data_IF_963720255006
#
_entry.id   IF_963720255006
#
_cell.length_a   1.000
_cell.length_b   1.000
_cell.length_c   1.000
_cell.angle_alpha   90.00
_cell.angle_beta   90.00
_cell.angle_gamma   90.00
#
_symmetry.space_group_name_H-M   'P 1'
#
loop_
_entity.id
_entity.type
_entity.pdbx_description
1 polymer ?
#
# COMPACT_ATOMS: atom_id res chain seq x y z
N UNK A 1 -21.41 4.03 20.65
CA UNK A 1 -21.66 3.24 21.36
C UNK A 1 -21.22 1.36 21.26
N UNK A 2 -21.03 1.19 20.38
CA UNK A 2 -20.86 0.04 19.58
C UNK A 2 -18.74 -0.25 20.04
N UNK A 3 -18.34 0.78 20.00
CA UNK A 3 -16.85 0.73 20.45
C UNK A 3 -16.97 -0.01 22.01
N UNK A 4 -17.91 0.13 22.80
CA UNK A 4 -18.04 -0.48 24.02
C UNK A 4 -18.81 -1.77 24.24
N UNK A 5 -19.22 -2.83 23.27
CA UNK A 5 -19.11 -3.53 23.54
C UNK A 5 -17.89 -4.59 22.60
N UNK A 6 -16.65 -4.06 21.80
CA UNK A 6 -16.14 -5.01 22.09
C UNK A 6 -14.85 -5.58 22.74
N UNK A 7 -14.46 -6.93 23.25
CA UNK A 7 -13.62 -7.15 24.44
C UNK A 7 -12.88 -6.39 24.42
N UNK A 8 -12.31 -5.99 25.81
CA UNK A 8 -10.90 -5.02 25.66
C UNK A 8 -9.81 -5.55 25.38
N UNK A 9 -9.66 -6.99 25.32
CA UNK A 9 -8.24 -7.41 24.49
C UNK A 9 -7.87 -7.55 22.92
N UNK A 10 -9.79 -7.53 22.51
CA UNK A 10 -9.16 -7.32 21.26
C UNK A 10 -9.25 -5.74 20.55
N UNK A 11 -9.87 -4.78 21.48
CA UNK A 11 -9.34 -3.26 21.45
C UNK A 11 -8.19 -2.87 21.80
N UNK A 12 -7.04 -3.68 23.20
CA UNK A 12 -5.88 -3.17 23.06
C UNK A 12 -4.98 -4.04 21.85
N UNK A 13 -5.41 -5.40 20.78
CA UNK A 13 -4.80 -5.95 20.12
C UNK A 13 -4.38 -4.44 18.78
N UNK A 14 -6.24 -3.87 18.60
CA UNK A 14 -5.89 -2.60 17.43
C UNK A 14 -5.83 -1.61 18.04
N UNK A 15 -5.38 -1.14 19.22
CA UNK A 15 -4.58 0.04 18.91
C UNK A 15 -3.22 -0.44 19.13
N UNK A 16 -2.53 -1.59 19.47
CA UNK A 16 -1.35 -2.08 19.55
C UNK A 16 -0.81 -2.18 18.10
N UNK A 17 -1.82 -2.75 17.18
CA UNK A 17 -1.87 -3.42 15.45
C UNK A 17 -1.43 -1.66 15.02
N UNK A 18 -2.40 -0.52 15.30
CA UNK A 18 -2.54 0.70 15.08
C UNK A 18 -1.29 1.67 15.65
N UNK A 19 -0.28 1.28 16.79
CA UNK A 19 0.50 2.05 16.99
C UNK A 19 1.83 1.44 16.16
N UNK A 20 1.60 0.39 15.87
CA UNK A 20 2.90 -0.16 15.03
C UNK A 20 3.00 0.50 13.65
N UNK A 21 1.61 0.11 13.23
CA UNK A 21 1.22 0.66 11.39
C UNK A 21 1.24 2.08 11.36
N UNK A 22 1.15 2.69 12.58
CA UNK A 22 1.44 4.30 11.93
C UNK A 22 2.86 5.11 12.59
N UNK A 23 3.33 4.11 13.84
CA UNK A 23 4.71 4.69 14.37
C UNK A 23 5.76 5.05 14.47
N UNK A 24 6.40 5.69 14.70
CA UNK A 24 8.03 5.71 14.29
C UNK A 24 9.20 4.94 14.25
N UNK A 25 8.76 3.69 14.85
CA UNK A 25 9.78 2.48 14.92
C UNK A 25 9.12 1.48 13.59
N UNK A 26 9.58 2.29 12.58
CA UNK A 26 9.28 1.53 11.49
C UNK A 26 7.60 1.46 10.71
N UNK A 27 6.76 2.19 11.34
CA UNK A 27 5.57 2.78 10.68
C UNK A 27 5.45 3.60 10.00
N UNK A 28 4.33 4.42 9.59
CA UNK A 28 4.09 5.57 8.76
C UNK A 28 4.79 6.41 9.43
N UNK A 29 5.44 6.34 10.19
CA UNK A 29 5.91 8.41 10.82
C UNK A 29 7.31 7.93 10.43
N UNK A 30 7.71 6.72 10.70
CA UNK A 30 8.94 6.60 9.94
C UNK A 30 9.54 6.62 8.63
N UNK A 31 8.35 6.03 7.97
CA UNK A 31 8.81 5.81 6.44
C UNK A 31 8.89 7.39 5.74
N UNK A 32 7.55 8.00 6.46
CA UNK A 32 7.57 9.46 6.34
C UNK A 32 8.75 10.51 5.98
N UNK A 33 9.09 10.41 7.73
CA UNK A 33 10.62 10.79 7.89
C UNK A 33 11.31 10.72 6.90
N UNK A 34 11.85 9.58 6.77
CA UNK A 34 12.96 8.57 6.27
C UNK A 34 13.19 9.03 4.29
N UNK A 35 11.76 9.06 3.69
CA UNK A 35 11.16 9.82 2.39
C UNK A 35 11.59 10.98 2.48
N UNK A 36 11.09 11.82 3.40
CA UNK A 36 11.65 13.58 3.51
C UNK A 36 13.16 13.75 3.03
N UNK A 37 13.93 13.03 4.58
CA UNK A 37 15.54 12.89 4.28
C UNK A 37 16.16 12.29 3.46
N UNK A 38 15.61 11.21 2.90
CA UNK A 38 16.03 10.84 1.29
C UNK A 38 16.07 12.27 0.16
N UNK A 39 15.03 12.77 0.46
CA UNK A 39 14.57 13.81 -0.63
C UNK A 39 16.07 15.18 -0.26
N UNK A 40 15.89 15.13 1.05
CA UNK A 40 16.94 16.36 1.84
C UNK A 40 18.54 16.70 1.12
N UNK A 41 18.89 15.44 1.25
CA UNK A 41 20.41 15.03 0.95
C UNK A 41 20.18 14.37 -0.74
N UNK A 42 19.55 14.34 -1.58
CA UNK A 42 19.88 14.09 -2.75
C UNK A 42 20.53 12.62 -2.47
N UNK A 43 19.86 11.76 -1.74
CA UNK A 43 20.55 10.38 -1.94
C UNK A 43 19.00 9.19 -2.50
N UNK A 44 18.21 10.02 -3.90
CA UNK A 44 17.36 8.94 -4.01
C UNK A 44 18.02 8.07 -4.81
N UNK A 45 19.13 7.69 -4.67
CA UNK A 45 19.50 6.41 -6.04
C UNK A 45 20.06 5.80 -4.92
N UNK A 46 19.21 5.34 -3.75
CA UNK A 46 18.98 4.29 -2.76
C UNK A 46 18.61 3.05 -3.77
N UNK A 47 19.47 1.89 -2.87
CA UNK A 47 19.17 0.38 -3.07
C UNK A 47 17.59 0.21 -3.66
N UNK A 48 17.34 -0.51 -4.25
CA UNK A 48 15.80 -0.89 -4.32
C UNK A 48 15.00 -1.37 -3.08
N UNK A 49 16.08 -2.03 -2.46
CA UNK A 49 15.95 -2.50 -0.95
C UNK A 49 15.02 -1.89 0.14
N UNK A 50 16.00 -0.61 0.03
CA UNK A 50 15.49 0.32 1.18
C UNK A 50 14.24 1.30 -0.05
N UNK A 51 14.23 1.66 -1.19
CA UNK A 51 13.11 2.44 -1.53
C UNK A 51 11.47 1.00 -1.26
N UNK A 52 11.77 0.03 -1.82
CA UNK A 52 10.65 -0.79 -1.30
C UNK A 52 10.32 -0.81 0.12
N UNK A 53 11.57 -0.70 1.07
CA UNK A 53 10.99 -0.61 2.03
C UNK A 53 10.37 0.74 3.11
N UNK A 54 11.16 2.02 2.56
CA UNK A 54 10.07 3.37 2.25
C UNK A 54 8.50 2.93 2.15
N UNK A 55 8.92 2.47 1.10
CA UNK A 55 7.11 2.61 -0.12
C UNK A 55 6.50 1.62 1.22
N UNK A 56 6.53 0.74 1.96
CA UNK A 56 6.02 -0.44 2.70
C UNK A 56 5.90 0.66 4.04
N UNK A 57 6.70 1.03 4.05
CA UNK A 57 6.22 1.47 5.72
C UNK A 57 5.35 3.02 5.92
N UNK A 58 6.16 3.57 4.56
CA UNK A 58 4.88 4.82 4.58
C UNK A 58 3.46 4.49 4.04
N UNK A 59 3.01 3.85 3.25
CA UNK A 59 1.59 3.24 2.23
C UNK A 59 1.44 1.77 2.71
N UNK A 60 2.58 0.83 2.60
CA UNK A 60 1.74 -0.46 2.97
C UNK A 60 1.72 -0.63 4.43
N UNK A 61 1.99 -0.20 5.25
CA UNK A 61 1.80 -0.21 7.07
C UNK A 61 0.54 -0.67 7.08
N UNK A 62 -0.24 0.77 6.91
CA UNK A 62 -1.68 1.24 7.45
C UNK A 62 -2.84 0.63 6.59
N UNK A 63 -2.32 -0.12 5.24
CA UNK A 63 -3.33 -0.89 4.45
C UNK A 63 -3.27 -2.10 5.24
N UNK A 64 -1.63 -2.69 5.51
CA UNK A 64 -2.10 -4.02 6.23
C UNK A 64 -2.82 -3.90 7.46
N UNK A 65 -2.70 -3.14 8.44
CA UNK A 65 -3.18 -2.29 9.74
C UNK A 65 -5.13 -2.49 9.54
N UNK A 66 -5.42 -2.23 7.90
CA UNK A 66 -6.92 -2.27 7.97
C UNK A 66 -7.64 -3.54 7.75
N UNK A 67 -6.74 -4.36 6.76
CA UNK A 67 -6.47 -5.88 6.84
C UNK A 67 -6.66 -6.57 8.28
N UNK A 68 -5.40 -6.51 8.93
CA UNK A 68 -5.65 -6.83 10.14
C UNK A 68 -6.91 -7.10 11.21
N UNK A 69 -6.94 -6.02 11.23
CA UNK A 69 -8.00 -5.09 11.91
C UNK A 69 -9.47 -6.11 11.75
N UNK A 70 -9.84 -6.04 10.46
CA UNK A 70 -10.92 -6.43 9.67
C UNK A 70 -10.69 -7.84 10.62
N UNK A 71 -10.02 -8.52 10.14
CA UNK A 71 -9.53 -10.35 10.38
C UNK A 71 -9.98 -10.27 12.34
N UNK A 72 -9.42 -9.47 13.01
CA UNK A 72 -9.15 -9.76 14.40
C UNK A 72 -10.73 -9.43 14.90
N UNK A 73 -11.37 -8.50 14.27
CA UNK A 73 -12.66 -8.17 14.75
C UNK A 73 -13.67 -9.18 14.02
N UNK A 74 -13.61 -9.61 12.71
CA UNK A 74 -14.09 -10.92 12.79
C UNK A 74 -14.10 -11.98 12.82
N UNK A 75 -12.58 -12.25 13.96
CA UNK A 75 -12.29 -13.35 14.38
C UNK A 75 -11.66 -14.56 13.71
N UNK A 76 -11.32 -14.02 12.22
CA UNK A 76 -10.70 -14.94 11.80
C UNK A 76 -9.85 -15.89 11.86
N UNK A 77 -9.89 -17.27 11.18
CA UNK A 77 -9.05 -17.92 11.39
C UNK A 77 -7.17 -17.60 11.05
N UNK A 78 -6.08 -18.67 11.48
CA UNK A 78 -5.05 -17.66 11.18
C UNK A 78 -4.65 -18.00 9.45
N UNK A 79 -4.88 -18.78 8.79
CA UNK A 79 -5.24 -18.62 7.45
C UNK A 79 -5.63 -17.69 6.72
N UNK A 80 -6.91 -16.85 6.83
CA UNK A 80 -7.60 -16.28 6.68
C UNK A 80 -7.18 -14.46 6.46
N UNK A 81 -6.32 -14.70 7.91
CA UNK A 81 -5.18 -13.85 8.48
C UNK A 81 -4.27 -13.31 7.48
N UNK A 82 -3.41 -14.76 7.06
CA UNK A 82 -2.31 -14.57 6.31
C UNK A 82 -2.77 -14.24 5.01
N UNK A 83 -3.84 -14.80 4.26
CA UNK A 83 -4.40 -14.31 3.37
C UNK A 83 -4.73 -12.73 3.05
N UNK A 84 -5.37 -12.00 4.25
CA UNK A 84 -5.23 -10.67 4.22
C UNK A 84 -4.30 -9.78 4.56
N UNK A 85 -3.29 -10.20 5.13
CA UNK A 85 -2.27 -9.79 5.13
C UNK A 85 -1.11 -10.01 3.54
N UNK A 86 -1.15 -11.15 3.25
CA UNK A 86 -1.04 -11.07 1.56
C UNK A 86 -1.64 -10.41 0.73
N UNK A 87 -2.63 -10.25 0.82
CA UNK A 87 -3.18 -9.24 0.03
C UNK A 87 -2.90 -7.80 -0.14
N UNK A 88 -3.03 -7.38 1.16
CA UNK A 88 -2.43 -6.15 1.78
C UNK A 88 -1.40 -5.40 1.33
N UNK A 89 -0.28 -6.43 1.13
CA UNK A 89 1.48 -6.16 0.77
C UNK A 89 1.16 -5.91 -0.83
N UNK A 90 0.51 -6.80 -1.71
CA UNK A 90 0.31 -6.36 -3.23
C UNK A 90 -0.54 -5.46 -3.31
N UNK A 91 -1.57 -4.93 -3.33
CA UNK A 91 -2.23 -4.20 -2.92
C UNK A 91 -1.43 -2.95 -2.47
N UNK A 92 -0.68 -2.67 -1.76
CA UNK A 92 0.23 -1.78 -1.13
C UNK A 92 1.13 -1.27 -2.07
N UNK A 93 1.96 -2.31 -3.00
CA UNK A 93 2.52 -2.28 -4.05
C UNK A 93 2.17 -1.69 -5.04
N UNK A 94 0.71 -2.57 -5.68
CA UNK A 94 -0.06 -1.75 -6.50
C UNK A 94 -0.24 -0.50 -6.94
N UNK A 95 -0.84 -0.12 -5.44
CA UNK A 95 -1.19 1.56 -5.49
C UNK A 95 0.07 2.26 -5.66
N UNK A 96 1.47 1.88 -5.31
CA UNK A 96 2.54 2.63 -5.62
C UNK A 96 3.03 2.99 -6.98
N UNK A 97 2.73 1.53 -7.26
CA UNK A 97 3.19 1.57 -9.02
C UNK A 97 2.37 2.17 -10.07
N UNK A 98 1.44 2.60 -9.42
CA UNK A 98 0.00 2.66 -10.03
C UNK A 98 0.07 4.44 -10.39
N UNK A 99 0.14 5.16 -8.63
CA UNK A 99 0.27 6.38 -8.40
C UNK A 99 1.59 6.98 -9.35
N UNK A 100 2.84 6.37 -9.17
CA UNK A 100 3.99 6.17 -10.37
C UNK A 100 3.63 6.34 -11.96
N UNK A 101 2.60 5.47 -11.83
CA UNK A 101 2.25 5.81 -13.85
C UNK A 101 1.47 6.68 -13.98
N UNK A 102 0.72 6.94 -12.86
CA UNK A 102 -0.29 8.50 -13.02
C UNK A 102 0.42 9.72 -13.14
N UNK A 103 1.34 9.78 -12.08
CA UNK A 103 2.23 10.89 -12.34
C UNK A 103 2.79 11.03 -13.71
N UNK A 104 3.49 10.03 -13.93
CA UNK A 104 4.18 9.97 -15.17
C UNK A 104 3.40 9.83 -16.52
N UNK A 105 1.93 9.75 -16.61
CA UNK A 105 1.14 9.55 -17.55
C UNK A 105 -0.33 10.62 -17.12
N UNK A 106 -0.20 11.31 -16.28
CA UNK A 106 -1.53 12.32 -15.98
C UNK A 106 -1.89 13.20 -16.83
N UNK A 107 -2.67 14.01 -16.95
CA UNK A 107 -2.67 15.32 -17.79
C UNK A 107 -2.68 16.34 -16.48
N UNK A 108 -1.88 17.00 -16.59
CA UNK A 108 -1.94 18.08 -15.82
C UNK A 108 -3.38 19.22 -15.65
N UNK A 109 -4.30 19.21 -16.28
CA UNK A 109 -5.62 19.66 -16.30
C UNK A 109 -6.61 18.97 -15.45
N UNK A 110 -6.45 17.18 -15.79
CA UNK A 110 -7.31 16.82 -14.79
C UNK A 110 -6.74 16.68 -13.43
N UNK A 111 -5.70 16.52 -13.38
CA UNK A 111 -4.91 15.97 -12.45
C UNK A 111 -4.99 17.20 -10.90
N UNK A 112 -4.74 18.75 -11.85
CA UNK A 112 -4.70 19.94 -10.48
C UNK A 112 -3.06 20.13 -9.94
N UNK A 113 -2.18 19.03 -10.27
CA UNK A 113 -1.17 19.16 -9.43
C UNK A 113 0.25 18.99 -11.11
N UNK A 114 1.42 19.35 -10.58
CA UNK A 114 2.42 19.42 -11.68
C UNK A 114 2.78 17.79 -11.80
N UNK A 115 2.78 17.47 -13.11
CA UNK A 115 3.25 16.43 -13.70
C UNK A 115 4.81 16.34 -13.39
N UNK A 116 5.28 14.79 -13.08
CA UNK A 116 6.76 14.75 -13.51
C UNK A 116 7.10 15.46 -12.12
N UNK A 117 6.43 15.18 -10.75
CA UNK A 117 7.14 15.62 -9.94
C UNK A 117 8.19 14.52 -9.17
N UNK A 118 8.24 13.41 -9.45
CA UNK A 118 9.20 12.40 -9.05
C UNK A 118 10.43 12.54 -10.10
N UNK A 119 10.37 13.22 -11.18
CA UNK A 119 11.47 13.45 -12.01
C UNK A 119 11.97 14.44 -11.53
N UNK A 120 11.57 15.49 -11.11
CA UNK A 120 12.15 16.80 -10.92
C UNK A 120 12.67 16.61 -9.81
N UNK A 121 12.36 15.65 -8.73
CA UNK A 121 13.05 15.00 -7.44
C UNK A 121 13.21 13.68 -7.72
N UNK A 122 14.56 13.31 -8.86
CA UNK A 122 15.37 12.64 -8.69
C UNK A 122 14.61 10.81 -7.87
N UNK A 123 13.40 11.18 -8.16
CA UNK A 123 12.66 9.68 -7.42
C UNK A 123 13.27 7.85 -7.84
N UNK A 124 14.01 7.69 -7.45
CA UNK A 124 13.94 6.08 -8.25
C UNK A 124 12.30 5.51 -7.61
N UNK A 125 11.83 5.66 -9.02
CA UNK A 125 10.29 4.61 -9.00
C UNK A 125 10.34 3.42 -10.08
N UNK A 126 9.80 2.63 -9.80
CA UNK A 126 9.39 1.28 -10.90
C UNK A 126 9.41 1.86 -12.17
N UNK A 127 8.19 2.82 -12.87
CA UNK A 127 8.39 3.67 -13.78
C UNK A 127 9.91 4.41 -14.52
N UNK A 128 10.10 5.07 -13.41
CA UNK A 128 11.68 5.51 -13.93
C UNK A 128 12.75 4.25 -13.89
N UNK A 129 12.70 3.38 -13.82
CA UNK A 129 14.00 2.42 -13.89
C UNK A 129 13.35 1.40 -15.23
N UNK A 130 12.40 1.30 -15.55
CA UNK A 130 11.71 0.03 -16.19
C UNK A 130 10.62 0.31 -17.13
N UNK A 131 10.34 1.76 -16.97
CA UNK A 131 9.14 1.99 -17.96
C UNK A 131 8.06 1.89 -17.35
N UNK A 132 7.27 2.68 -18.06
CA UNK A 132 5.68 2.44 -17.92
C UNK A 132 5.08 0.99 -18.26
N UNK A 133 5.27 1.04 -19.45
CA UNK A 133 4.65 -0.56 -19.90
C UNK A 133 5.53 -2.01 -19.04
N UNK A 134 6.28 -1.85 -18.57
CA UNK A 134 6.71 -2.80 -17.55
C UNK A 134 5.65 -2.68 -16.04
N UNK A 135 6.25 -1.13 -15.44
CA UNK A 135 5.08 -1.02 -14.65
C UNK A 135 4.10 -1.49 -14.39
N UNK A 136 3.13 -0.99 -16.05
CA UNK A 136 1.89 -1.70 -15.75
C UNK A 136 1.76 -2.98 -15.46
N UNK A 137 1.94 -3.64 -16.65
CA UNK A 137 2.74 -5.23 -16.28
C UNK A 137 2.71 -6.08 -14.66
N UNK A 138 3.21 -5.54 -14.11
CA UNK A 138 3.96 -5.74 -12.83
C UNK A 138 2.76 -5.43 -12.15
N UNK A 139 2.07 -4.31 -11.88
CA UNK A 139 0.93 -3.83 -11.23
C UNK A 139 -0.48 -4.78 -11.78
N UNK A 140 -0.58 -5.44 -12.84
CA UNK A 140 -1.69 -5.88 -13.21
C UNK A 140 -1.36 -7.73 -12.52
N UNK A 141 0.18 -7.96 -12.84
CA UNK A 141 0.35 -8.85 -12.18
C UNK A 141 0.30 -9.30 -10.48
N UNK A 142 0.82 -7.78 -10.07
CA UNK A 142 0.61 -8.10 -8.24
C UNK A 142 -1.56 -8.00 -7.91
N UNK A 143 -2.04 -7.80 -8.84
CA UNK A 143 -3.63 -7.15 -8.94
C UNK A 143 -4.25 -8.74 -8.83
N UNK A 144 -3.69 -9.61 -10.02
CA UNK A 144 -4.40 -10.77 -10.20
C UNK A 144 -3.65 -11.60 -8.70
N UNK A 145 -2.46 -11.67 -8.38
CA UNK A 145 -1.98 -12.19 -7.37
C UNK A 145 -2.57 -11.89 -5.98
N UNK A 146 -3.11 -10.43 -6.00
CA UNK A 146 -4.22 -9.95 -4.80
C UNK A 146 -5.11 -10.90 -4.53
N UNK A 147 -5.72 -10.61 -5.67
CA UNK A 147 -7.29 -11.40 -5.98
C UNK A 147 -7.37 -13.17 -5.91
N UNK A 148 -5.94 -13.99 -6.38
CA UNK A 148 -6.15 -14.88 -5.71
C UNK A 148 -6.01 -15.43 -4.27
N UNK A 149 -5.14 -14.43 -3.44
CA UNK A 149 -5.21 -14.21 -2.29
C UNK A 149 -6.54 -14.57 -1.45
N UNK A 150 -7.32 -13.76 -1.83
CA UNK A 150 -8.44 -13.45 -1.56
C UNK A 150 -9.53 -14.61 -1.19
N UNK A 151 -9.21 -15.54 -2.73
CA UNK A 151 -10.11 -16.62 -3.03
C UNK A 151 -10.94 -17.63 -2.02
N UNK A 152 -10.16 -17.62 -0.94
CA UNK A 152 -10.36 -18.27 0.29
C UNK A 152 -11.34 -17.90 1.02
N UNK A 153 -12.20 -16.58 0.64
CA UNK A 153 -13.75 -16.33 1.36
C UNK A 153 -14.63 -16.39 0.65
N UNK A 154 -14.60 -16.67 -0.78
CA UNK A 154 -14.88 -17.02 -1.57
C UNK A 154 -15.96 -16.13 -2.40
N UNK A 155 -17.74 -15.82 -2.26
CA UNK A 155 -18.00 -14.76 -2.80
C UNK A 155 -17.89 -13.42 -1.92
N UNK A 156 -17.80 -13.85 -0.84
CA UNK A 156 -17.27 -12.75 0.50
C UNK A 156 -16.22 -11.74 -0.12
N UNK A 157 -15.64 -11.99 -0.77
CA UNK A 157 -14.19 -11.31 -1.04
C UNK A 157 -14.30 -10.46 -2.40
N UNK A 158 -15.51 -10.81 -2.89
CA UNK A 158 -15.78 -9.68 -4.36
C UNK A 158 -15.35 -8.24 -4.16
N UNK A 159 -15.85 -7.49 -3.03
CA UNK A 159 -15.34 -6.48 -2.71
C UNK A 159 -14.13 -5.91 -2.62
N UNK A 160 -13.17 -7.28 -2.08
CA UNK A 160 -11.45 -6.62 -2.25
C UNK A 160 -11.20 -7.43 -3.35
N UNK A 161 -11.47 -7.87 -4.62
CA UNK A 161 -11.18 -7.92 -5.66
C UNK A 161 -11.51 -7.03 -6.51
N UNK A 162 -12.74 -6.21 -6.26
CA UNK A 162 -13.12 -5.11 -7.01
C UNK A 162 -12.24 -4.09 -6.89
N UNK A 163 -11.73 -3.83 -4.96
CA UNK A 163 -11.01 -2.98 -5.14
C UNK A 163 -9.44 -2.88 -5.73
N UNK A 164 -9.37 -3.78 -5.82
CA UNK A 164 -8.12 -4.51 -6.69
C UNK A 164 -7.75 -4.29 -7.62
N UNK A 165 -8.68 -4.38 -8.25
CA UNK A 165 -9.14 -3.91 -9.80
C UNK A 165 -8.96 -2.64 -10.02
N UNK A 166 -9.81 -1.90 -9.22
CA UNK A 166 -10.38 -0.14 -9.22
C UNK A 166 -8.47 0.50 -8.60
N UNK A 167 -7.62 -0.29 -8.09
CA UNK A 167 -6.40 0.74 -7.94
C UNK A 167 -5.77 0.89 -9.17
N UNK A 168 -5.60 -0.18 -10.20
CA UNK A 168 -5.00 -0.19 -11.06
C UNK A 168 -6.13 0.64 -12.64
N UNK A 169 -6.92 0.81 -12.20
CA UNK A 169 -7.81 1.48 -13.54
C UNK A 169 -8.18 2.43 -13.20
N UNK A 170 -8.28 3.30 -11.80
CA UNK A 170 -8.40 4.69 -11.61
C UNK A 170 -7.50 5.48 -12.54
N UNK A 171 -8.19 6.67 -12.78
CA UNK A 171 -7.20 7.77 -14.03
C UNK A 171 -7.07 9.27 -12.96
N UNK A 172 -7.20 8.87 -11.39
CA UNK A 172 -6.47 10.35 -10.50
C UNK A 172 -6.34 9.42 -9.42
#
# INVERSE_FOLDING_TARGET
STALEIRPEIRLTLVQLLSDAAGAFGGMIAGQTLDLYAESVGTANGDEDIIARLEEMKTGRLLRYACEAGAVLGKAPLEQRQALVGYSRKIGQTFQISDDILDREGDQNLMGKTLHKDEAQNKFTIVSRFGVAKAKKLAQKLTDEAIETVNIFGKKAEILQELARFIIERNH
#
